data_IF_230842340595
#
_entry.id   IF_230842340595
#
_cell.length_a   1.000
_cell.length_b   1.000
_cell.length_c   1.000
_cell.angle_alpha   90.00
_cell.angle_beta   90.00
_cell.angle_gamma   90.00
#
_symmetry.space_group_name_H-M   'P 1'
#
loop_
_entity.id
_entity.type
_entity.pdbx_description
1 polymer ?
#
# COMPACT_ATOMS: atom_id res chain seq x y z
N UNK A 1 -2.95 19.88 -10.92
CA UNK A 1 -2.91 21.81 -10.24
C UNK A 1 -1.68 20.48 -9.36
N UNK A 2 0.00 21.47 -9.10
CA UNK A 2 0.43 20.68 -8.37
C UNK A 2 0.61 20.75 -7.13
N UNK A 3 0.46 19.65 -6.16
CA UNK A 3 0.52 19.84 -5.04
C UNK A 3 0.72 21.24 -4.29
N UNK A 4 1.97 21.95 -4.08
CA UNK A 4 2.37 23.06 -4.26
C UNK A 4 1.70 24.25 -4.14
N UNK A 5 0.36 24.28 -5.37
CA UNK A 5 -0.21 25.75 -5.31
C UNK A 5 -1.20 25.51 -4.42
N UNK A 6 -1.55 25.07 -3.30
CA UNK A 6 -3.02 25.29 -2.34
C UNK A 6 -1.91 24.97 -0.95
N UNK A 7 -0.90 24.71 -0.91
CA UNK A 7 -0.36 24.87 0.55
C UNK A 7 -0.13 26.20 0.93
N UNK A 8 0.26 27.01 0.04
CA UNK A 8 0.76 28.68 -0.37
C UNK A 8 -0.17 29.32 0.82
N UNK A 9 -1.72 29.19 0.62
CA UNK A 9 -2.04 30.03 1.44
C UNK A 9 -2.53 30.25 2.77
N UNK A 10 -2.13 29.60 3.41
CA UNK A 10 -2.41 29.57 5.18
C UNK A 10 -1.11 28.86 5.71
N UNK A 11 -0.67 29.75 6.94
CA UNK A 11 0.53 29.44 7.94
C UNK A 11 1.94 29.42 7.84
N UNK A 12 2.51 30.77 8.03
CA UNK A 12 4.28 30.80 8.32
C UNK A 12 4.91 30.37 9.32
N UNK A 13 3.67 29.14 9.53
CA UNK A 13 4.51 28.17 10.41
C UNK A 13 5.32 26.98 10.08
N UNK A 14 5.33 26.32 8.82
CA UNK A 14 5.67 25.05 8.20
C UNK A 14 7.30 25.19 7.62
N UNK A 15 7.69 26.41 7.25
CA UNK A 15 9.08 26.28 6.93
C UNK A 15 10.26 25.57 7.38
N UNK A 16 10.17 25.56 8.87
CA UNK A 16 11.42 25.05 9.64
C UNK A 16 11.57 23.57 9.58
N UNK A 17 10.37 22.68 9.46
CA UNK A 17 10.34 21.70 10.16
C UNK A 17 10.89 20.88 8.41
N UNK A 18 10.54 21.28 7.78
CA UNK A 18 11.46 20.73 6.29
C UNK A 18 12.56 20.30 5.88
N UNK A 19 13.09 21.88 6.18
CA UNK A 19 14.84 21.98 6.33
C UNK A 19 15.59 20.76 6.76
N UNK A 20 15.73 20.89 8.11
CA UNK A 20 16.21 20.30 8.26
C UNK A 20 16.50 18.87 8.24
N UNK A 21 15.24 18.21 8.14
CA UNK A 21 15.11 16.80 7.42
C UNK A 21 15.50 16.75 6.22
N UNK A 22 15.32 18.32 4.67
CA UNK A 22 16.34 17.88 3.96
C UNK A 22 17.60 18.11 4.24
N UNK A 23 18.39 18.49 4.71
CA UNK A 23 19.63 18.64 4.87
C UNK A 23 20.42 17.53 5.97
N UNK A 24 19.64 16.95 6.84
CA UNK A 24 19.89 15.39 7.60
C UNK A 24 19.72 14.22 6.08
N UNK A 25 18.73 14.15 5.19
CA UNK A 25 18.24 13.46 4.38
C UNK A 25 19.62 12.94 3.21
N UNK A 26 20.18 14.48 2.34
CA UNK A 26 20.77 14.83 1.77
C UNK A 26 22.62 14.31 2.23
N UNK A 27 22.84 14.65 3.60
CA UNK A 27 23.82 14.72 4.36
C UNK A 27 24.01 13.16 4.49
N UNK A 28 23.42 12.40 5.24
CA UNK A 28 23.53 10.97 5.02
C UNK A 28 23.71 10.11 3.69
N UNK A 29 22.63 10.89 2.55
CA UNK A 29 22.65 10.60 1.40
C UNK A 29 24.01 10.31 0.80
N UNK A 30 24.62 11.22 1.01
CA UNK A 30 26.12 11.59 0.35
C UNK A 30 27.27 10.96 0.94
N UNK A 31 27.06 10.81 2.83
CA UNK A 31 27.98 9.90 3.17
C UNK A 31 27.89 7.95 2.52
N UNK A 32 26.61 8.01 2.39
CA UNK A 32 26.45 6.68 2.26
C UNK A 32 26.51 6.51 0.97
N UNK A 33 26.49 7.28 -0.13
CA UNK A 33 26.85 6.79 -1.43
C UNK A 33 27.52 8.18 -2.20
N UNK A 34 29.15 8.12 -1.83
CA UNK A 34 29.90 9.50 -2.20
C UNK A 34 30.13 9.40 -3.93
N UNK A 35 29.95 8.24 -4.51
CA UNK A 35 29.88 7.96 -5.92
C UNK A 35 28.77 8.59 -6.46
N UNK A 36 27.76 8.44 -5.99
CA UNK A 36 26.11 8.47 -6.95
C UNK A 36 26.31 10.25 -7.69
N UNK A 37 26.33 10.62 -8.52
CA UNK A 37 26.62 11.65 -9.01
C UNK A 37 25.13 12.63 -9.02
N UNK A 38 24.02 12.32 -8.42
CA UNK A 38 23.08 12.78 -8.66
C UNK A 38 22.54 12.88 -7.51
N UNK A 39 23.09 12.15 -6.44
CA UNK A 39 22.86 12.19 -5.19
C UNK A 39 23.75 13.77 -4.52
N UNK A 40 25.26 13.51 -5.44
CA UNK A 40 26.56 15.15 -5.28
C UNK A 40 25.32 16.36 -6.00
N UNK A 41 24.68 15.91 -6.65
CA UNK A 41 24.04 17.63 -7.75
C UNK A 41 23.19 17.90 -6.88
N UNK A 42 22.39 17.03 -6.35
CA UNK A 42 21.32 17.55 -5.20
C UNK A 42 22.30 18.49 -4.27
N UNK A 43 22.75 17.63 -3.42
CA UNK A 43 23.78 18.54 -2.32
C UNK A 43 24.38 19.66 -2.74
N UNK A 44 25.02 20.01 -3.97
CA UNK A 44 25.44 21.18 -4.83
C UNK A 44 24.52 22.40 -4.89
N UNK A 45 23.42 21.45 -5.41
CA UNK A 45 21.96 22.86 -5.38
C UNK A 45 21.86 23.42 -4.01
N UNK A 46 21.80 22.33 -3.09
CA UNK A 46 20.87 22.43 -1.93
C UNK A 46 22.05 23.87 -1.04
N UNK A 47 23.62 23.64 -0.94
CA UNK A 47 24.61 24.37 -0.63
C UNK A 47 23.97 25.74 -1.58
N UNK A 48 23.95 26.31 -2.83
CA UNK A 48 23.97 27.47 -3.34
C UNK A 48 22.52 27.75 -2.64
N UNK A 49 21.35 27.46 -2.67
CA UNK A 49 20.37 27.54 -2.17
C UNK A 49 19.32 28.09 -3.13
N UNK A 50 19.53 27.76 -5.00
CA UNK A 50 18.85 28.24 -6.27
C UNK A 50 17.87 27.26 -6.14
N UNK A 51 17.96 26.34 -5.84
CA UNK A 51 16.82 25.32 -6.27
C UNK A 51 15.38 25.33 -4.85
N UNK A 52 14.33 25.20 -4.96
CA UNK A 52 13.29 24.61 -4.25
C UNK A 52 13.34 23.73 -3.77
N UNK A 53 13.16 23.56 -2.34
CA UNK A 53 13.12 22.92 -1.26
C UNK A 53 12.33 21.33 -1.65
N UNK A 54 11.07 21.30 -1.86
CA UNK A 54 10.15 20.35 -2.36
C UNK A 54 11.10 19.41 -3.57
N UNK A 55 11.56 20.65 -4.89
CA UNK A 55 12.11 19.67 -5.72
C UNK A 55 13.22 19.12 -5.10
N UNK A 56 14.24 19.66 -4.74
CA UNK A 56 15.16 19.01 -3.76
C UNK A 56 14.90 17.73 -3.26
N UNK A 57 13.59 17.94 -2.39
CA UNK A 57 13.06 16.76 -1.72
C UNK A 57 12.89 15.48 -2.68
N UNK A 58 12.23 15.72 -3.79
CA UNK A 58 11.46 14.67 -4.29
C UNK A 58 13.25 14.01 -5.29
N UNK A 59 13.94 14.85 -5.32
CA UNK A 59 14.64 14.48 -6.16
C UNK A 59 16.09 13.73 -5.26
N UNK A 60 16.17 14.06 -4.42
CA UNK A 60 16.86 13.12 -3.55
C UNK A 60 16.23 11.70 -2.58
N UNK A 61 14.83 11.78 -2.83
CA UNK A 61 14.41 10.33 -2.55
C UNK A 61 14.17 9.39 -4.14
N UNK A 62 14.21 10.12 -5.31
CA UNK A 62 14.33 10.08 -6.47
C UNK A 62 15.76 8.92 -6.11
N UNK A 63 16.70 9.69 -6.30
CA UNK A 63 18.39 8.95 -6.38
C UNK A 63 18.18 7.70 -5.44
N UNK A 64 17.43 7.85 -4.43
CA UNK A 64 17.82 6.80 -3.36
C UNK A 64 16.89 5.85 -4.09
N UNK A 65 15.41 5.89 -4.83
CA UNK A 65 15.10 5.07 -5.20
C UNK A 65 15.65 4.33 -6.28
N UNK A 66 16.23 4.73 -7.26
CA UNK A 66 17.33 4.66 -8.40
C UNK A 66 18.39 3.50 -7.84
N UNK A 67 18.70 3.79 -6.63
CA UNK A 67 19.74 2.72 -6.11
C UNK A 67 19.15 1.33 -5.57
N UNK A 68 17.79 1.48 -5.59
CA UNK A 68 17.14 0.61 -4.98
C UNK A 68 16.88 -0.55 -6.36
N UNK A 69 16.14 0.30 -7.08
CA UNK A 69 15.79 -0.36 -8.40
C UNK A 69 16.46 -1.07 -9.50
N UNK A 70 17.93 -0.74 -8.76
CA UNK A 70 19.46 -1.14 -9.93
C UNK A 70 20.43 -2.03 -8.91
N UNK A 71 18.94 -2.73 -7.83
CA UNK A 71 19.52 -4.08 -7.33
C UNK A 71 21.69 -3.62 -6.80
N UNK A 72 21.78 -2.60 -6.52
CA UNK A 72 23.04 -2.04 -6.42
C UNK A 72 23.58 -2.49 -4.86
N UNK A 73 24.51 -2.68 -4.64
CA UNK A 73 25.27 -2.33 -3.26
C UNK A 73 24.84 -1.45 -2.57
N UNK A 74 24.46 -1.40 -1.22
CA UNK A 74 23.82 -0.33 -0.37
C UNK A 74 22.17 -0.29 -0.54
N UNK A 75 21.77 -1.08 -1.15
CA UNK A 75 20.33 -0.96 -1.29
C UNK A 75 19.19 -1.10 0.22
N UNK A 76 19.71 -1.83 1.29
CA UNK A 76 19.22 -1.51 2.25
C UNK A 76 19.42 -0.02 3.53
N UNK A 77 20.74 0.30 2.43
CA UNK A 77 20.93 1.89 3.51
C UNK A 77 19.98 2.56 2.82
N UNK A 78 19.79 2.69 1.41
CA UNK A 78 19.18 3.16 0.21
C UNK A 78 17.64 3.33 0.70
N UNK A 79 17.19 2.06 1.44
CA UNK A 79 15.55 1.81 1.38
C UNK A 79 15.57 2.46 2.60
N UNK A 80 16.16 2.26 3.56
CA UNK A 80 16.35 2.83 5.09
C UNK A 80 15.97 4.48 4.87
N UNK A 81 16.99 5.13 4.31
CA UNK A 81 17.00 6.45 4.28
C UNK A 81 15.90 6.98 3.18
N UNK A 82 15.71 6.03 1.98
CA UNK A 82 13.85 6.26 1.62
C UNK A 82 12.86 6.77 2.64
N UNK A 83 12.91 5.74 3.07
CA UNK A 83 11.98 5.69 4.35
C UNK A 83 12.22 6.56 4.83
N UNK A 84 13.05 7.11 5.91
CA UNK A 84 13.50 8.00 6.85
C UNK A 84 12.85 9.55 5.93
N UNK A 85 13.76 9.05 4.63
CA UNK A 85 13.51 10.66 4.44
C UNK A 85 12.36 11.18 3.81
N UNK A 86 11.23 10.10 3.37
CA UNK A 86 9.59 10.08 3.02
C UNK A 86 8.98 10.85 4.21
N UNK A 87 9.37 10.16 5.13
CA UNK A 87 8.81 9.98 6.65
C UNK A 87 8.92 11.54 7.45
N UNK A 88 10.20 12.10 7.11
CA UNK A 88 10.61 13.55 7.47
C UNK A 88 10.33 14.39 6.39
N UNK A 89 10.23 14.71 5.36
CA UNK A 89 10.10 14.80 3.96
C UNK A 89 8.31 15.01 3.71
N UNK A 90 7.65 14.58 4.30
CA UNK A 90 6.03 13.86 3.77
C UNK A 90 5.93 13.74 2.27
N UNK A 91 7.16 13.57 1.43
CA UNK A 91 6.93 12.94 0.23
C UNK A 91 7.19 11.52 0.08
N UNK A 92 6.95 11.42 -1.47
CA UNK A 92 7.50 10.48 -2.23
C UNK A 92 8.34 10.52 -3.32
N UNK A 93 9.23 9.84 -3.79
CA UNK A 93 9.61 9.72 -5.39
C UNK A 93 8.99 10.06 -6.07
N UNK A 94 9.24 10.91 -7.41
CA UNK A 94 8.59 11.48 -8.55
C UNK A 94 8.15 10.01 -8.92
N UNK A 95 9.30 9.27 -9.18
CA UNK A 95 8.47 7.63 -9.93
C UNK A 95 7.00 6.85 -9.41
N UNK A 96 6.73 7.14 -8.15
CA UNK A 96 6.05 6.91 -7.83
C UNK A 96 4.56 7.14 -8.37
N UNK A 97 4.57 8.56 -8.96
CA UNK A 97 3.20 9.36 -9.44
C UNK A 97 2.96 8.76 -10.59
N UNK A 98 1.86 8.27 -10.93
CA UNK A 98 1.21 8.63 -12.25
C UNK A 98 0.24 9.24 -12.68
N UNK A 99 0.74 9.55 -13.72
CA UNK A 99 0.37 10.60 -14.86
C UNK A 99 -1.15 10.28 -15.29
N UNK A 100 -2.12 10.47 -16.56
CA UNK A 100 -2.63 10.68 -17.21
C UNK A 100 -3.60 9.61 -16.83
N UNK A 101 -4.22 9.15 -15.25
CA UNK A 101 -5.14 8.37 -14.88
C UNK A 101 -6.42 8.76 -15.45
N UNK A 102 -7.28 8.20 -15.58
CA UNK A 102 -8.87 8.43 -16.32
C UNK A 102 -9.66 7.75 -14.86
N UNK A 103 -10.48 8.51 -13.97
CA UNK A 103 -11.37 7.42 -13.61
C UNK A 103 -13.11 8.63 -13.33
N UNK A 104 -13.85 8.12 -13.64
CA UNK A 104 -15.40 8.84 -13.34
C UNK A 104 -15.48 8.86 -11.35
N UNK A 105 -15.36 10.15 -11.36
CA UNK A 105 -15.88 10.37 -9.41
C UNK A 105 -17.36 10.33 -9.62
N UNK A 106 -17.80 10.77 -10.90
CA UNK A 106 -19.68 10.95 -10.53
C UNK A 106 -20.18 9.27 -10.52
N UNK A 107 -19.49 8.49 -11.18
CA UNK A 107 -19.87 7.38 -11.17
C UNK A 107 -19.83 6.38 -9.53
N UNK A 108 -19.17 6.90 -9.11
CA UNK A 108 -18.69 6.92 -7.35
C UNK A 108 -17.98 5.55 -6.53
N UNK A 109 -17.64 5.71 -5.53
CA UNK A 109 -16.91 4.39 -5.37
C UNK A 109 -17.50 2.99 -5.70
N UNK A 110 -16.98 2.03 -6.46
CA UNK A 110 -17.38 0.48 -6.58
C UNK A 110 -17.02 -0.03 -5.21
N UNK A 111 -16.37 -0.36 -4.68
CA UNK A 111 -16.28 -0.85 -3.26
C UNK A 111 -16.30 0.69 -2.80
N UNK A 112 -17.38 0.57 -1.26
CA UNK A 112 -16.85 1.28 -0.28
C UNK A 112 -16.80 0.57 1.27
N UNK A 113 -15.81 0.65 1.91
CA UNK A 113 -15.37 -0.29 2.87
C UNK A 113 -15.13 1.45 4.09
N UNK A 114 -14.87 0.73 5.52
CA UNK A 114 -14.48 1.05 6.75
C UNK A 114 -13.38 1.75 6.24
N UNK A 115 -12.30 1.38 5.76
CA UNK A 115 -11.05 1.62 5.34
C UNK A 115 -10.75 2.79 4.88
N UNK A 116 -11.43 3.45 3.59
CA UNK A 116 -11.58 3.63 2.18
C UNK A 116 -12.61 3.26 1.12
N UNK A 117 -12.24 3.40 -0.37
CA UNK A 117 -12.97 3.91 -1.54
C UNK A 117 -11.69 3.48 -2.42
N UNK A 118 -12.58 2.00 -3.26
CA UNK A 118 -12.03 1.58 -4.39
C UNK A 118 -12.54 2.11 -5.59
N UNK A 119 -12.27 3.01 -6.53
CA UNK A 119 -12.96 3.70 -7.75
C UNK A 119 -12.01 2.69 -8.83
N UNK A 120 -12.90 2.51 -9.95
CA UNK A 120 -12.28 1.70 -11.16
C UNK A 120 -11.83 2.86 -12.18
N UNK A 121 -10.75 2.91 -12.55
CA UNK A 121 -9.83 3.94 -13.70
C UNK A 121 -9.64 2.69 -14.40
N UNK A 122 -8.88 3.89 -15.71
CA UNK A 122 -7.76 3.47 -16.77
C UNK A 122 -6.39 4.18 -16.55
N UNK A 123 -5.75 3.71 -16.93
CA UNK A 123 -4.06 4.33 -17.20
C UNK A 123 -3.32 3.29 -18.48
N UNK A 124 -2.96 4.15 -19.07
CA UNK A 124 -2.40 3.07 -20.47
C UNK A 124 -3.45 2.42 -20.88
N UNK A 125 -4.29 2.74 -21.26
CA UNK A 125 -5.64 2.05 -21.51
C UNK A 125 -5.77 -0.03 -20.89
N UNK A 126 -5.42 -0.16 -19.70
CA UNK A 126 -5.24 -1.43 -18.91
C UNK A 126 -6.67 -0.20 -17.45
N UNK A 127 -7.47 -1.76 -17.01
CA UNK A 127 -8.40 -1.15 -15.83
C UNK A 127 -7.33 -1.30 -14.24
N UNK A 128 -7.60 -0.45 -13.81
CA UNK A 128 -6.74 0.16 -12.76
C UNK A 128 -7.65 0.32 -11.29
N UNK A 129 -7.27 -0.23 -10.35
CA UNK A 129 -8.01 0.10 -8.76
C UNK A 129 -7.02 1.63 -8.39
N UNK A 130 -7.68 2.29 -8.07
CA UNK A 130 -7.46 3.52 -7.31
C UNK A 130 -8.49 3.45 -5.72
N UNK A 131 -7.58 3.26 -5.11
CA UNK A 131 -7.90 3.20 -3.63
C UNK A 131 -7.80 4.37 -2.91
N UNK A 132 -8.21 4.97 -2.43
CA UNK A 132 -8.48 5.64 -1.56
C UNK A 132 -8.67 5.53 -0.01
N UNK A 133 -8.05 6.24 1.10
CA UNK A 133 -8.26 6.37 2.21
C UNK A 133 -9.07 7.00 2.85
N UNK A 134 -9.85 6.89 4.01
CA UNK A 134 -10.65 7.99 4.71
C UNK A 134 -9.99 9.01 5.45
N UNK A 135 -9.25 7.94 5.92
CA UNK A 135 -8.15 9.41 7.24
C UNK A 135 -6.36 10.09 6.58
N UNK A 136 -6.49 9.61 5.11
CA UNK A 136 -5.59 9.90 4.29
C UNK A 136 -5.96 11.66 3.08
N UNK A 137 -6.28 12.42 3.99
CA UNK A 137 -6.45 13.91 3.24
C UNK A 137 -5.25 14.68 3.23
N UNK A 138 -4.85 15.67 1.74
CA UNK A 138 -3.98 15.53 1.89
C UNK A 138 -3.42 17.08 2.46
N UNK A 139 -4.47 17.73 2.90
CA UNK A 139 -4.23 19.32 3.79
C UNK A 139 -4.90 19.07 5.51
N UNK A 140 -4.53 17.99 5.71
CA UNK A 140 -4.74 17.84 6.81
C UNK A 140 -3.54 16.96 8.22
N UNK A 141 -2.72 17.14 7.27
CA UNK A 141 -1.70 16.17 8.27
C UNK A 141 0.04 16.54 7.91
N UNK A 142 -0.24 18.37 8.13
CA UNK A 142 1.18 18.92 8.64
C UNK A 142 1.48 18.58 9.60
N UNK A 143 1.37 17.41 11.01
CA UNK A 143 1.78 16.81 11.69
C UNK A 143 1.11 15.31 12.11
N UNK A 144 0.95 14.95 11.15
CA UNK A 144 0.33 13.30 10.90
C UNK A 144 1.48 12.05 10.83
N UNK A 145 1.55 11.65 11.93
CA UNK A 145 2.66 10.03 12.55
C UNK A 145 2.29 9.38 11.15
N UNK A 146 0.30 9.46 11.02
CA UNK A 146 -0.05 8.45 9.98
C UNK A 146 -0.08 8.19 8.60
N UNK A 147 0.32 9.81 8.66
CA UNK A 147 0.96 10.03 7.03
C UNK A 147 2.22 9.40 6.41
N UNK A 148 2.84 9.83 7.22
CA UNK A 148 4.19 8.94 7.27
C UNK A 148 4.05 7.52 7.52
N UNK A 149 3.30 6.73 8.34
CA UNK A 149 3.06 5.49 8.30
C UNK A 149 2.34 5.02 7.00
N UNK A 150 1.55 5.90 6.03
CA UNK A 150 0.65 6.02 4.75
C UNK A 150 1.83 5.72 3.97
N UNK A 151 2.86 6.62 3.76
CA UNK A 151 3.77 6.64 2.75
C UNK A 151 4.90 5.97 2.86
N UNK A 152 5.45 5.43 4.13
CA UNK A 152 6.14 3.71 4.74
C UNK A 152 5.42 2.53 3.81
N UNK A 153 4.22 2.68 3.62
CA UNK A 153 3.33 1.31 3.52
C UNK A 153 3.66 1.18 1.95
N UNK A 154 3.48 2.62 1.14
CA UNK A 154 3.85 2.66 -0.23
C UNK A 154 4.77 2.77 -0.64
N UNK A 155 5.84 2.74 -0.14
CA UNK A 155 7.30 2.41 -0.75
C UNK A 155 7.55 1.13 0.01
N UNK A 156 6.97 0.56 0.89
CA UNK A 156 7.33 -0.93 1.26
C UNK A 156 6.84 -1.95 0.03
N UNK A 157 5.92 -1.40 -0.18
CA UNK A 157 4.42 -2.52 -1.34
C UNK A 157 5.41 -2.10 -2.92
N UNK A 158 5.80 -1.13 -2.93
CA UNK A 158 6.68 -0.70 -4.30
C UNK A 158 8.05 -1.58 -4.76
N UNK A 159 8.61 -2.05 -3.61
CA UNK A 159 9.48 -3.22 -3.42
C UNK A 159 8.89 -4.28 -3.75
N UNK A 160 7.59 -4.43 -3.49
CA UNK A 160 7.47 -6.24 -3.62
C UNK A 160 7.18 -6.85 -4.97
N UNK A 161 7.65 -7.78 -5.39
CA UNK A 161 7.40 -8.74 -6.60
C UNK A 161 7.70 -9.97 -6.34
N UNK A 162 6.28 -10.37 -6.17
CA UNK A 162 5.67 -12.21 -6.18
C UNK A 162 4.74 -12.57 -6.91
N UNK A 163 4.36 -13.49 -7.81
CA UNK A 163 3.55 -14.04 -8.59
C UNK A 163 1.97 -14.09 -7.21
N UNK A 164 2.16 -14.28 -6.11
CA UNK A 164 1.19 -13.84 -5.37
C UNK A 164 0.63 -12.79 -4.34
N UNK A 165 1.38 -11.63 -4.67
CA UNK A 165 1.31 -10.59 -4.37
C UNK A 165 1.03 -9.60 -4.95
N UNK A 166 -0.11 -8.90 -4.71
CA UNK A 166 -1.11 -7.85 -5.55
C UNK A 166 0.21 -6.86 -6.05
N UNK A 167 -0.09 -6.15 -7.28
CA UNK A 167 1.10 -5.23 -7.87
C UNK A 167 0.76 -3.91 -7.49
N UNK A 168 1.59 -3.36 -7.21
CA UNK A 168 1.72 -1.68 -6.84
C UNK A 168 2.00 -0.95 -8.35
N UNK A 169 1.49 -0.22 -8.67
CA UNK A 169 1.60 0.57 -9.78
C UNK A 169 2.27 1.87 -9.53
N UNK A 170 1.50 2.60 -8.55
CA UNK A 170 1.70 4.31 -8.46
C UNK A 170 1.10 4.89 -7.07
N UNK A 171 0.64 5.89 -7.40
CA UNK A 171 -0.19 6.83 -6.80
C UNK A 171 -0.61 7.82 -7.74
N UNK A 172 -1.62 8.48 -6.90
CA UNK A 172 -2.66 9.33 -8.01
C UNK A 172 -3.07 10.45 -6.83
N UNK A 173 -3.25 12.03 -7.68
CA UNK A 173 -3.31 12.56 -5.98
C UNK A 173 -3.96 13.79 -6.67
N UNK A 174 -4.31 13.86 -7.93
CA UNK A 174 -5.30 14.85 -8.49
C UNK A 174 -6.33 14.80 -9.25
N UNK A 175 -6.42 13.37 -9.43
CA UNK A 175 -8.05 12.66 -9.83
C UNK A 175 -8.87 12.58 -8.71
N UNK A 176 -8.42 11.89 -8.24
CA UNK A 176 -9.58 11.94 -6.69
C UNK A 176 -9.28 12.86 -5.69
N UNK A 177 -8.68 13.67 -5.98
CA UNK A 177 -8.31 15.50 -4.97
C UNK A 177 -9.48 15.70 -4.16
N UNK A 178 -9.42 15.86 -2.22
CA UNK A 178 -8.04 15.92 -1.95
C UNK A 178 -7.80 14.74 -1.64
N UNK A 179 -8.10 13.41 -2.12
CA UNK A 179 -7.50 12.08 -1.30
C UNK A 179 -6.19 11.73 -2.67
N UNK A 180 -5.19 11.13 -1.56
CA UNK A 180 -4.17 10.90 -2.20
C UNK A 180 -4.93 8.87 -3.15
N UNK A 181 -4.85 8.54 -3.69
CA UNK A 181 -4.85 7.16 -4.29
C UNK A 181 -3.92 6.08 -4.06
N UNK A 182 -3.86 5.20 -4.23
CA UNK A 182 -2.75 3.88 -4.39
C UNK A 182 -3.50 3.02 -5.66
N UNK A 183 -2.66 3.33 -6.48
CA UNK A 183 -3.08 2.87 -8.01
C UNK A 183 -2.60 1.24 -8.13
N UNK A 184 -3.42 0.28 -8.43
CA UNK A 184 -2.87 -1.17 -8.64
C UNK A 184 -3.98 -1.46 -9.92
N UNK A 185 -3.05 -3.02 -10.28
CA UNK A 185 -4.43 -3.39 -11.03
C UNK A 185 -5.58 -3.91 -10.65
N UNK A 186 -6.97 -3.56 -11.76
CA UNK A 186 -8.00 -4.21 -11.62
C UNK A 186 -8.34 -5.52 -11.89
N UNK A 187 -8.87 -6.36 -10.87
CA UNK A 187 -8.65 -7.68 -11.18
C UNK A 187 -10.21 -8.48 -10.86
N UNK A 188 -10.40 -8.59 -12.45
CA UNK A 188 -11.78 -8.70 -12.76
C UNK A 188 -12.29 -9.54 -12.07
N UNK A 189 -11.94 -11.08 -11.54
CA UNK A 189 -13.04 -11.82 -10.68
C UNK A 189 -13.05 -11.23 -9.36
N UNK A 190 -12.49 -10.18 -8.94
CA UNK A 190 -12.57 -9.70 -7.26
C UNK A 190 -12.05 -10.32 -6.57
N UNK A 191 -12.51 -10.75 -5.31
CA UNK A 191 -11.93 -11.23 -4.44
C UNK A 191 -12.34 -12.80 -4.21
N UNK A 192 -11.29 -13.47 -3.77
CA UNK A 192 -11.87 -14.91 -3.91
C UNK A 192 -13.12 -15.44 -3.50
N UNK A 193 -13.60 -14.79 -2.26
CA UNK A 193 -15.28 -15.34 -1.85
C UNK A 193 -16.14 -14.63 -2.87
N UNK A 194 -15.60 -13.76 -3.72
CA UNK A 194 -16.80 -13.83 -4.64
C UNK A 194 -16.67 -14.75 -5.67
N UNK A 195 -15.34 -14.97 -5.91
CA UNK A 195 -15.26 -15.60 -7.62
C UNK A 195 -15.37 -17.06 -6.94
N UNK A 196 -15.58 -17.57 -5.77
CA UNK A 196 -15.89 -18.94 -5.55
C UNK A 196 -17.18 -19.21 -5.32
N UNK A 197 -18.24 -18.11 -5.52
CA UNK A 197 -19.90 -18.27 -5.74
C UNK A 197 -20.08 -18.65 -7.02
N UNK A 198 -19.02 -17.87 -8.09
CA UNK A 198 -19.16 -17.83 -9.50
C UNK A 198 -18.75 -18.68 -10.35
N UNK A 199 -17.91 -19.83 -9.57
CA UNK A 199 -17.49 -21.09 -10.48
C UNK A 199 -17.85 -22.01 -10.35
N UNK A 200 -17.62 -23.47 -10.92
CA UNK A 200 -18.56 -25.03 -10.92
C UNK A 200 -17.51 -25.36 -9.71
N UNK A 201 -18.26 -26.48 -8.99
CA UNK A 201 -17.54 -27.46 -7.93
C UNK A 201 -16.41 -28.26 -8.72
N UNK A 202 -16.80 -28.26 -9.99
CA UNK A 202 -15.64 -29.22 -10.96
C UNK A 202 -14.24 -27.69 -11.08
N UNK A 203 -14.03 -26.83 -11.28
CA UNK A 203 -13.21 -26.05 -11.29
C UNK A 203 -13.08 -25.62 -9.91
N UNK A 204 -13.58 -24.92 -8.93
CA UNK A 204 -13.05 -25.20 -7.47
C UNK A 204 -12.44 -26.65 -6.99
N UNK A 205 -12.88 -27.73 -7.60
CA UNK A 205 -12.01 -28.72 -7.02
C UNK A 205 -10.29 -28.64 -7.60
N UNK A 206 -10.36 -27.99 -9.11
CA UNK A 206 -9.04 -27.98 -9.39
C UNK A 206 -8.47 -26.63 -8.99
N UNK A 207 -9.03 -25.96 -8.72
CA UNK A 207 -8.21 -24.42 -8.22
C UNK A 207 -7.87 -24.18 -6.63
N UNK A 208 -8.92 -24.55 -6.02
CA UNK A 208 -8.63 -24.46 -4.36
C UNK A 208 -7.08 -24.92 -3.88
N UNK A 209 -6.36 -25.91 -4.16
CA UNK A 209 -5.61 -26.94 -3.84
C UNK A 209 -4.23 -25.74 -4.50
N UNK A 210 -4.77 -25.05 -6.01
CA UNK A 210 -3.71 -23.81 -6.62
C UNK A 210 -3.67 -22.78 -5.68
N UNK A 211 -4.87 -21.88 -4.74
CA UNK A 211 -5.09 -20.92 -4.36
C UNK A 211 -4.59 -21.45 -3.08
N UNK A 212 -4.63 -22.09 -2.22
CA UNK A 212 -3.83 -22.29 -0.85
C UNK A 212 -2.32 -22.18 -1.13
N UNK A 213 -2.06 -22.82 -1.87
CA UNK A 213 -0.74 -22.81 -2.32
C UNK A 213 -0.04 -21.63 -2.55
N UNK A 214 -0.58 -20.98 -3.43
CA UNK A 214 -0.41 -19.50 -3.89
C UNK A 214 -0.75 -18.33 -2.45
N UNK A 215 -1.64 -18.78 -1.66
CA UNK A 215 -1.67 -17.96 -0.31
C UNK A 215 -0.32 -18.00 0.27
N UNK A 216 0.42 -19.38 1.02
CA UNK A 216 1.00 -19.88 1.43
C UNK A 216 2.40 -19.66 1.15
N UNK A 217 2.69 -19.24 -0.51
CA UNK A 217 3.72 -18.78 -1.27
C UNK A 217 3.55 -16.78 -0.81
N UNK A 218 2.85 -16.56 -1.25
CA UNK A 218 2.75 -15.24 -1.07
C UNK A 218 3.01 -14.64 0.64
N UNK A 219 2.46 -15.68 1.81
CA UNK A 219 2.46 -15.04 2.90
C UNK A 219 3.62 -15.66 3.71
N UNK A 220 4.72 -16.91 3.08
CA UNK A 220 6.03 -16.82 2.98
C UNK A 220 7.04 -15.84 2.87
N UNK A 221 6.80 -15.29 1.45
CA UNK A 221 7.33 -14.06 0.71
C UNK A 221 6.97 -13.02 1.92
N UNK A 222 6.14 -12.45 1.97
CA UNK A 222 6.19 -11.75 2.92
C UNK A 222 6.90 -11.58 4.07
N UNK A 223 6.76 -12.82 4.53
CA UNK A 223 7.62 -13.26 6.33
C UNK A 223 9.24 -12.98 6.02
N UNK A 224 9.35 -13.68 4.37
CA UNK A 224 10.96 -12.88 4.23
C UNK A 224 11.60 -11.91 4.54
N UNK A 225 10.55 -11.29 3.70
CA UNK A 225 10.80 -9.88 4.05
C UNK A 225 10.32 -8.40 5.43
N UNK A 226 10.25 -9.59 6.42
CA UNK A 226 9.59 -8.77 7.61
C UNK A 226 8.56 -8.23 7.64
N UNK A 227 7.65 -8.58 6.54
CA UNK A 227 6.25 -8.16 6.77
C UNK A 227 4.89 -8.98 7.06
N UNK A 228 4.25 -8.58 8.19
CA UNK A 228 3.48 -8.93 8.70
C UNK A 228 1.70 -8.72 7.62
N UNK A 229 1.30 -9.67 7.35
CA UNK A 229 0.16 -9.30 7.07
C UNK A 229 -1.13 -8.31 7.83
N UNK A 230 -1.08 -9.35 9.01
CA UNK A 230 -2.29 -8.93 9.61
C UNK A 230 -3.62 -9.12 9.61
N UNK A 231 -4.36 -9.12 8.31
CA UNK A 231 -5.65 -9.02 8.16
C UNK A 231 -5.77 -10.21 6.96
N UNK A 232 -5.64 -11.58 7.22
CA UNK A 232 -5.04 -12.25 6.26
C UNK A 232 -6.95 -13.09 6.13
N UNK A 233 -7.40 -12.76 5.02
CA UNK A 233 -8.83 -13.23 5.28
C UNK A 233 -9.42 -13.25 3.36
N UNK A 234 -10.50 -13.93 2.85
CA UNK A 234 -10.50 -13.95 1.81
C UNK A 234 -10.97 -12.78 1.11
N UNK A 235 -11.39 -12.02 1.40
CA UNK A 235 -11.65 -10.44 1.15
C UNK A 235 -10.45 -9.60 0.58
N UNK A 236 -9.52 -10.09 1.12
CA UNK A 236 -7.87 -9.77 1.01
C UNK A 236 -7.29 -10.36 -0.07
N UNK A 237 -8.07 -11.27 -0.56
CA UNK A 237 -7.66 -11.94 -1.98
C UNK A 237 -7.92 -12.31 -3.31
N UNK A 238 -7.29 -11.54 -3.96
CA UNK A 238 -7.84 -10.70 -5.20
C UNK A 238 -7.43 -11.83 -6.09
N UNK A 239 -8.23 -12.17 -7.57
CA UNK A 239 -8.21 -12.93 -8.26
C UNK A 239 -8.00 -12.39 -9.81
N UNK A 240 -6.96 -12.91 -10.19
CA UNK A 240 -6.91 -11.95 -11.48
C UNK A 240 -7.53 -12.37 -12.74
N UNK A 241 -7.68 -12.79 -13.87
CA UNK A 241 -7.87 -12.55 -15.30
C UNK A 241 -7.15 -14.14 -15.87
N UNK A 242 -6.64 -15.02 -14.84
CA UNK A 242 -5.46 -16.04 -15.19
C UNK A 242 -6.18 -16.93 -14.28
N UNK A 243 -7.72 -16.32 -13.06
CA UNK A 243 -7.76 -17.32 -12.13
C UNK A 243 -6.80 -17.43 -10.63
N UNK A 244 -5.31 -16.76 -11.22
CA UNK A 244 -4.41 -16.97 -9.95
C UNK A 244 -4.56 -15.70 -8.70
N UNK A 245 -4.52 -16.46 -7.42
CA UNK A 245 -4.33 -15.35 -6.44
C UNK A 245 -3.66 -14.08 -6.34
N UNK A 246 -3.70 -13.16 -5.66
CA UNK A 246 -2.96 -12.00 -5.32
C UNK A 246 -3.52 -11.64 -4.16
N UNK A 247 -2.54 -11.49 -2.57
CA UNK A 247 -2.78 -11.10 -1.73
C UNK A 247 -2.80 -9.54 -1.48
N UNK A 248 -3.86 -8.49 -1.13
CA UNK A 248 -3.28 -7.74 -0.82
C UNK A 248 -3.98 -6.57 0.66
N UNK A 249 -3.51 -5.49 0.67
CA UNK A 249 -3.98 -4.84 2.21
C UNK A 249 -2.87 -5.68 3.41
N UNK A 250 -1.98 -6.11 2.83
CA UNK A 250 -0.70 -6.42 4.01
C UNK A 250 -0.19 -4.98 4.33
N UNK A 251 0.15 -4.64 5.71
CA UNK A 251 1.12 -4.09 6.20
C UNK A 251 0.02 -2.29 7.05
N UNK A 252 -1.27 -2.44 5.84
CA UNK A 252 -2.28 -1.52 6.34
C UNK A 252 -2.70 -1.55 7.55
N UNK A 253 -2.76 -2.63 8.49
CA UNK A 253 -3.44 -2.97 9.61
C UNK A 253 -2.98 -1.90 10.68
N UNK A 254 -1.57 -1.79 10.33
CA UNK A 254 -1.05 -0.65 11.53
C UNK A 254 -1.33 0.65 11.01
N UNK A 255 -1.92 1.24 9.95
CA UNK A 255 -2.70 2.38 9.21
C UNK A 255 -3.80 2.93 10.01
N UNK A 256 -4.82 2.04 10.00
CA UNK A 256 -5.76 1.11 11.23
C UNK A 256 -5.83 1.85 12.36
N UNK A 257 -6.01 2.97 13.03
CA UNK A 257 -6.13 3.54 14.21
C UNK A 257 -6.22 2.28 15.37
N UNK A 258 -5.93 2.16 16.03
CA UNK A 258 -5.98 1.69 17.31
C UNK A 258 -7.86 2.12 18.23
N UNK A 259 -8.11 3.34 17.68
CA UNK A 259 -9.39 3.88 17.75
C UNK A 259 -10.24 3.97 16.26
N UNK A 260 -9.77 3.70 15.02
CA UNK A 260 -10.55 3.12 14.07
C UNK A 260 -10.96 1.39 13.68
N UNK A 261 -11.63 1.13 14.65
CA UNK A 261 -12.86 0.10 15.49
C UNK A 261 -14.37 0.18 14.57
N UNK A 262 -14.19 0.75 13.12
CA UNK A 262 -15.42 0.90 12.25
C UNK A 262 -14.91 0.91 10.53
N UNK A 263 -15.92 0.28 9.60
CA UNK A 263 -17.64 -0.33 10.11
C UNK A 263 -17.05 -0.77 8.37
N UNK A 264 -17.39 -2.17 8.78
CA UNK A 264 -17.35 -3.46 6.94
C UNK A 264 -18.55 -4.24 7.46
N UNK A 265 -19.41 -4.52 6.12
CA UNK A 265 -20.68 -5.18 7.22
C UNK A 265 -20.14 -6.48 8.70
N UNK A 266 -21.21 -5.88 9.98
CA UNK A 266 -20.99 -6.72 11.02
C UNK A 266 -19.58 -6.82 11.76
N UNK A 267 -19.47 -5.62 12.91
CA UNK A 267 -18.85 -5.49 13.81
C UNK A 267 -17.19 -5.32 13.65
N UNK A 268 -16.74 -3.81 13.74
CA UNK A 268 -15.49 -3.40 13.85
C UNK A 268 -14.39 -3.74 14.43
N UNK A 269 -14.04 -4.91 14.16
CA UNK A 269 -12.96 -6.33 14.95
C UNK A 269 -11.90 -6.53 14.38
N UNK A 270 -10.77 -6.61 14.51
CA UNK A 270 -9.93 -7.37 13.23
C UNK A 270 -10.94 -8.57 13.06
N UNK A 271 -11.72 -9.09 12.00
CA UNK A 271 -12.60 -9.95 11.61
C UNK A 271 -12.52 -11.26 12.42
N UNK A 272 -13.03 -10.98 13.71
CA UNK A 272 -12.93 -11.95 14.97
C UNK A 272 -12.72 -13.62 13.96
N UNK A 273 -13.08 -14.01 13.38
CA UNK A 273 -13.57 -15.38 13.17
C UNK A 273 -11.86 -15.81 12.50
N UNK A 274 -11.21 -14.46 11.98
CA UNK A 274 -9.65 -14.73 11.52
C UNK A 274 -8.97 -14.13 12.06
N UNK A 275 -9.02 -13.33 13.41
CA UNK A 275 -8.14 -13.14 14.53
C UNK A 275 -7.52 -14.20 14.98
N UNK A 276 -6.51 -13.91 15.28
CA UNK A 276 -5.57 -15.30 16.05
C UNK A 276 -6.19 -14.75 17.94
N UNK A 277 -6.00 -15.70 18.76
CA UNK A 277 -6.62 -15.97 19.81
C UNK A 277 -5.78 -14.99 20.63
N UNK A 278 -4.72 -14.76 20.67
CA UNK A 278 -3.66 -13.88 21.48
C UNK A 278 -3.62 -12.81 20.72
N UNK A 279 -3.94 -12.36 19.76
CA UNK A 279 -4.36 -10.72 19.15
C UNK A 279 -5.33 -10.25 19.90
N UNK A 280 -6.69 -11.30 20.34
CA UNK A 280 -7.81 -10.62 20.45
C UNK A 280 -7.71 -10.13 22.37
N UNK A 281 -6.64 -10.97 22.82
CA UNK A 281 -6.71 -10.65 24.69
C UNK A 281 -4.73 -10.16 25.08
N UNK A 282 -4.07 -10.77 24.23
CA UNK A 282 -2.84 -10.56 24.95
C UNK A 282 -1.53 -9.82 23.96
N UNK A 283 -1.89 -9.38 22.93
CA UNK A 283 -1.49 -8.80 21.96
C UNK A 283 -1.79 -7.26 21.18
N UNK A 284 -0.94 -6.34 21.11
CA UNK A 284 -1.05 -5.05 21.21
C UNK A 284 -1.11 -5.10 19.45
N UNK A 285 -0.35 -5.75 18.78
CA UNK A 285 -0.57 -5.33 17.13
C UNK A 285 -0.04 -7.22 16.87
N UNK A 286 -0.33 -7.72 15.40
CA UNK A 286 -0.35 -8.68 15.00
C UNK A 286 0.66 -9.05 14.70
N UNK A 287 1.33 -10.44 14.36
CA UNK A 287 2.44 -10.78 14.36
C UNK A 287 2.74 -11.91 13.12
N UNK A 288 3.68 -12.91 12.63
CA UNK A 288 3.64 -13.70 12.04
C UNK A 288 3.45 -15.03 12.30
N UNK A 289 3.04 -15.30 13.51
CA UNK A 289 2.23 -16.24 13.83
C UNK A 289 0.84 -15.69 13.95
N UNK A 290 0.10 -14.80 14.12
CA UNK A 290 -0.92 -14.78 13.73
C UNK A 290 -1.95 -14.76 12.28
N UNK A 291 -0.58 -14.07 11.47
CA UNK A 291 -0.85 -14.76 10.27
C UNK A 291 -0.87 -16.36 9.44
N UNK A 292 0.07 -17.20 10.46
CA UNK A 292 -0.54 -18.52 10.18
C UNK A 292 -1.38 -18.95 10.60
N UNK A 293 -2.53 -18.52 11.97
CA UNK A 293 -3.66 -18.72 12.13
C UNK A 293 -4.56 -18.37 11.48
N UNK A 294 -4.63 -16.88 10.85
CA UNK A 294 -5.66 -16.53 9.89
C UNK A 294 -5.40 -17.34 8.29
N UNK A 295 -4.51 -17.69 7.94
CA UNK A 295 -4.23 -18.13 6.94
C UNK A 295 -5.20 -19.86 7.05
N UNK A 296 -5.02 -20.41 8.30
CA UNK A 296 -5.86 -22.02 8.90
C UNK A 296 -7.39 -21.33 8.67
N UNK A 297 -7.62 -20.21 9.05
CA UNK A 297 -8.99 -19.47 8.74
C UNK A 297 -9.62 -19.74 7.56
N UNK A 298 -8.60 -19.39 6.63
CA UNK A 298 -8.91 -18.26 5.38
C UNK A 298 -8.41 -19.77 4.57
N UNK A 299 -8.22 -21.19 4.69
CA UNK A 299 -8.14 -22.08 4.23
C UNK A 299 -9.73 -22.86 4.59
N UNK A 300 -10.36 -23.22 5.53
CA UNK A 300 -11.56 -23.30 6.18
C UNK A 300 -12.70 -22.59 5.34
N UNK A 301 -12.30 -20.78 5.25
CA UNK A 301 -13.32 -19.96 4.54
C UNK A 301 -13.14 -20.78 3.10
N UNK A 302 -12.39 -21.18 2.35
CA UNK A 302 -12.57 -21.23 0.75
C UNK A 302 -13.02 -22.40 0.88
N UNK A 303 -13.02 -23.43 1.51
CA UNK A 303 -13.41 -25.05 1.20
C UNK A 303 -14.94 -25.07 1.77
N UNK A 304 -15.58 -24.30 2.68
CA UNK A 304 -16.59 -24.31 3.23
C UNK A 304 -18.23 -23.74 2.48
N UNK A 305 -17.44 -22.86 2.04
CA UNK A 305 -18.55 -21.38 1.43
C UNK A 305 -19.66 -21.97 0.39
N UNK A 306 -19.40 -23.11 -0.03
CA UNK A 306 -19.68 -24.42 -1.49
C UNK A 306 -20.99 -24.77 -0.43
N UNK A 307 -21.39 -25.39 1.11
CA UNK A 307 -22.15 -25.44 1.27
C UNK A 307 -23.68 -24.68 1.60
N UNK A 308 -23.67 -23.62 1.06
CA UNK A 308 -24.96 -22.65 1.16
C UNK A 308 -25.26 -22.94 -0.50
N UNK A 309 -24.57 -23.06 -1.32
CA UNK A 309 -25.49 -22.57 -2.54
C UNK A 309 -26.25 -24.38 -2.98
N UNK A 310 -25.79 -25.20 -2.75
CA UNK A 310 -26.70 -26.14 -2.05
C UNK A 310 -28.05 -26.46 -1.46
N UNK A 311 -27.96 -24.97 -0.53
CA UNK A 311 -29.40 -25.20 0.38
C UNK A 311 -30.52 -24.42 0.01
N UNK A 312 -30.43 -23.89 -1.45
CA UNK A 312 -31.59 -22.85 -1.91
C UNK A 312 -32.03 -23.46 -3.04
N UNK A 313 -31.67 -24.77 -3.60
CA UNK A 313 -32.57 -25.55 -4.61
C UNK A 313 -32.60 -26.98 -3.89
N UNK A 314 -33.74 -27.06 -2.60
CA UNK A 314 -34.27 -28.08 -2.42
C UNK A 314 -35.38 -27.84 -2.09
#
# INVERSE_FOLDING_TARGET
MSFSTILTSESSISVIADADWLRTTITEATNYFPSRTGIQSVATDHSRGDSDPEQLAERILQELQEIIDEQAEGRHDALRLLLKGARGLKTLPRSYFLQNIKCDRAAGPLIGSGFGSVYRGKWDSQDVALKTFRAFILYEHSNNEKFAAFLREIIIWRQLNHPNIHKFLGVENEVLFPRMAIVSHWEPHGNINQTIRELSLTDLTSLRPQWILGIALGLEYLHSHRIVHGDLRGDNILVDEELHIRLTDFGLTTLADSKTRTNGSMSGQTPMAWAAVELMYDLPRPNFACDVYSFGCTCIEIYWRNGQATQEVS
#
